data_IF_543378699472
#
_entry.id   IF_543378699472
#
_cell.length_a   1.000
_cell.length_b   1.000
_cell.length_c   1.000
_cell.angle_alpha   90.00
_cell.angle_beta   90.00
_cell.angle_gamma   90.00
#
_symmetry.space_group_name_H-M   'P 1'
#
loop_
_entity.id
_entity.type
_entity.pdbx_description
1 polymer ?
#
# COMPACT_ATOMS: atom_id res chain seq x y z
N UNK A 1 -23.85 -23.85 -14.75
CA UNK A 1 -23.94 -25.28 -15.00
C UNK A 1 -23.99 -25.92 -15.87
N UNK A 2 -22.72 -26.16 -15.91
CA UNK A 2 -22.37 -27.37 -17.25
C UNK A 2 -22.13 -28.42 -16.85
N UNK A 3 -23.02 -28.73 -17.57
CA UNK A 3 -23.48 -30.86 -17.93
C UNK A 3 -22.39 -31.54 -18.57
N UNK A 4 -21.61 -32.38 -18.07
CA UNK A 4 -20.58 -33.15 -18.89
C UNK A 4 -20.50 -34.53 -18.40
N UNK A 5 -21.69 -34.59 -17.69
CA UNK A 5 -21.34 -36.13 -16.98
C UNK A 5 -22.88 -36.34 -16.03
N UNK A 6 -23.89 -36.00 -16.35
CA UNK A 6 -25.26 -36.21 -15.45
C UNK A 6 -25.15 -36.04 -14.28
N UNK A 7 -24.41 -35.74 -13.80
CA UNK A 7 -24.04 -34.72 -12.45
C UNK A 7 -24.42 -33.22 -11.91
N UNK A 8 -25.43 -33.09 -11.43
CA UNK A 8 -25.62 -31.61 -11.27
C UNK A 8 -24.62 -31.31 -9.96
N UNK A 9 -24.03 -30.17 -9.66
CA UNK A 9 -23.03 -29.77 -9.00
C UNK A 9 -23.61 -28.14 -8.35
N UNK A 10 -23.58 -28.05 -6.74
CA UNK A 10 -24.64 -26.81 -6.35
C UNK A 10 -23.89 -26.62 -5.08
N UNK A 11 -23.76 -25.39 -4.52
CA UNK A 11 -23.58 -24.91 -3.23
C UNK A 11 -24.82 -25.44 -2.66
N UNK A 12 -24.74 -26.00 -1.40
CA UNK A 12 -25.78 -26.06 -0.47
C UNK A 12 -25.23 -25.81 1.29
N UNK A 13 -26.47 -26.70 1.46
CA UNK A 13 -26.23 -26.67 3.50
C UNK A 13 -26.37 -28.17 3.83
N UNK A 14 -25.55 -28.81 4.65
CA UNK A 14 -26.38 -29.73 5.41
C UNK A 14 -26.02 -29.85 6.88
N UNK A 15 -26.77 -29.82 7.86
CA UNK A 15 -26.90 -29.98 9.62
C UNK A 15 -26.36 -28.26 9.80
N UNK A 16 -26.83 -27.17 8.43
CA UNK A 16 -26.67 -25.97 8.94
C UNK A 16 -25.10 -25.59 8.73
N UNK A 17 -23.99 -26.53 8.11
CA UNK A 17 -22.97 -26.30 7.73
C UNK A 17 -23.05 -26.38 5.79
N UNK A 18 -22.39 -25.62 5.77
CA UNK A 18 -21.89 -25.15 4.18
C UNK A 18 -21.45 -26.77 3.45
N UNK A 19 -21.98 -27.33 2.24
CA UNK A 19 -21.38 -28.38 1.29
C UNK A 19 -21.82 -28.27 -0.13
N UNK A 20 -20.48 -28.58 -0.84
CA UNK A 20 -20.90 -29.19 -2.30
C UNK A 20 -21.98 -30.17 -2.50
N UNK A 21 -23.55 -29.71 -3.05
CA UNK A 21 -24.57 -30.96 -3.02
C UNK A 21 -24.38 -31.62 -4.25
N UNK A 22 -24.20 -32.78 -4.93
CA UNK A 22 -23.80 -33.73 -6.02
C UNK A 22 -25.09 -34.45 -6.39
N UNK A 23 -26.04 -34.00 -7.30
CA UNK A 23 -27.11 -34.14 -7.56
C UNK A 23 -27.33 -35.22 -8.86
N UNK A 24 -27.91 -36.60 -8.67
CA UNK A 24 -27.67 -37.61 -10.08
C UNK A 24 -26.17 -38.69 -9.65
N UNK A 25 -25.27 -38.49 -8.80
CA UNK A 25 -23.99 -39.23 -8.20
C UNK A 25 -24.76 -40.41 -8.20
N UNK A 26 -25.54 -41.09 -7.86
CA UNK A 26 -26.24 -42.28 -7.35
C UNK A 26 -26.27 -43.47 -9.03
N UNK A 27 -26.46 -42.60 -10.03
CA UNK A 27 -26.28 -43.12 -11.10
C UNK A 27 -25.61 -43.68 -12.05
N UNK A 28 -24.24 -43.11 -11.75
CA UNK A 28 -23.12 -43.83 -11.95
C UNK A 28 -22.15 -44.92 -11.00
N UNK A 29 -22.84 -45.96 -12.24
CA UNK A 29 -22.80 -47.56 -11.91
C UNK A 29 -21.07 -47.69 -11.33
N UNK A 30 -20.64 -48.30 -10.20
CA UNK A 30 -19.66 -49.10 -9.63
C UNK A 30 -19.34 -48.51 -7.70
N UNK A 31 -18.52 -49.47 -6.90
CA UNK A 31 -18.09 -49.19 -5.77
C UNK A 31 -17.89 -47.88 -5.58
N UNK A 32 -18.40 -47.45 -4.52
CA UNK A 32 -18.40 -45.67 -4.04
C UNK A 32 -17.40 -44.76 -4.90
N UNK A 33 -17.93 -44.07 -5.86
CA UNK A 33 -17.65 -43.07 -7.25
C UNK A 33 -16.97 -42.08 -6.11
N UNK A 34 -15.22 -41.66 -6.27
CA UNK A 34 -14.34 -41.35 -6.12
C UNK A 34 -14.63 -39.40 -6.50
N UNK A 35 -15.03 -39.59 -5.11
CA UNK A 35 -15.36 -37.71 -5.78
C UNK A 35 -13.93 -36.89 -4.89
N UNK A 36 -13.37 -36.01 -5.81
CA UNK A 36 -12.46 -35.37 -4.53
C UNK A 36 -12.54 -33.77 -5.14
N UNK A 37 -12.85 -32.79 -4.72
CA UNK A 37 -12.51 -31.09 -4.54
C UNK A 37 -11.01 -30.74 -4.38
N UNK A 38 -10.97 -29.73 -5.55
CA UNK A 38 -9.78 -28.96 -5.11
C UNK A 38 -9.76 -27.57 -5.17
N UNK A 39 -8.98 -27.14 -4.86
CA UNK A 39 -9.10 -25.34 -5.04
C UNK A 39 -8.65 -25.11 -6.88
N UNK A 40 -9.17 -24.71 -7.36
CA UNK A 40 -8.84 -24.25 -8.98
C UNK A 40 -7.38 -23.82 -9.21
N UNK A 41 -7.06 -22.39 -8.32
CA UNK A 41 -5.43 -23.20 -8.43
C UNK A 41 -4.44 -24.17 -7.99
N UNK A 42 -5.10 -25.28 -6.98
CA UNK A 42 -4.23 -26.13 -6.41
C UNK A 42 -3.92 -27.08 -7.79
N UNK A 43 -5.50 -27.25 -8.28
CA UNK A 43 -5.13 -27.93 -9.75
C UNK A 43 -4.07 -27.97 -10.66
N UNK A 44 -3.97 -26.19 -11.06
CA UNK A 44 -2.81 -25.41 -11.82
C UNK A 44 -1.83 -25.89 -11.64
N UNK A 45 -1.11 -26.14 -10.23
CA UNK A 45 -0.02 -26.45 -9.39
C UNK A 45 0.39 -28.23 -9.40
N UNK A 46 -0.37 -28.93 -9.84
CA UNK A 46 -0.32 -30.34 -10.32
C UNK A 46 0.03 -31.30 -8.94
N UNK A 47 -0.14 -30.47 -7.92
CA UNK A 47 0.50 -31.06 -6.25
C UNK A 47 -0.70 -31.24 -5.41
N UNK A 48 -1.19 -30.84 -5.26
CA UNK A 48 -2.75 -30.31 -3.80
C UNK A 48 -3.51 -31.68 -3.90
N UNK A 49 -3.31 -31.83 -2.60
CA UNK A 49 -4.29 -33.29 -2.29
C UNK A 49 -5.82 -32.43 -2.40
N UNK A 50 -6.38 -33.52 -2.28
CA UNK A 50 -7.90 -32.99 -2.23
C UNK A 50 -8.40 -32.33 -0.77
N UNK A 51 -9.50 -31.24 -0.94
CA UNK A 51 -9.99 -30.85 0.07
C UNK A 51 -10.40 -31.79 1.29
N UNK A 52 -9.80 -32.08 2.42
CA UNK A 52 -10.27 -32.92 3.43
C UNK A 52 -11.81 -33.12 3.63
N UNK A 53 -12.85 -33.91 3.63
CA UNK A 53 -14.06 -33.78 3.79
C UNK A 53 -14.56 -35.17 3.76
N UNK A 54 -15.72 -35.61 4.12
CA UNK A 54 -16.44 -36.67 3.85
C UNK A 54 -17.81 -36.36 3.39
N UNK A 55 -18.30 -37.24 2.45
CA UNK A 55 -19.27 -37.44 1.86
C UNK A 55 -20.53 -38.09 2.59
N UNK A 56 -22.14 -37.28 2.84
CA UNK A 56 -23.19 -37.61 3.34
C UNK A 56 -24.05 -37.45 2.20
N UNK A 57 -25.45 -38.94 2.49
CA UNK A 57 -25.87 -38.91 1.67
C UNK A 57 -27.34 -37.67 1.94
N UNK A 58 -27.84 -36.93 1.55
CA UNK A 58 -29.20 -36.18 1.82
C UNK A 58 -29.99 -36.36 0.76
N UNK A 59 -31.11 -37.28 1.03
CA UNK A 59 -31.93 -37.50 0.37
C UNK A 59 -31.42 -38.69 -0.87
N UNK A 60 -32.04 -38.42 -2.48
CA UNK A 60 -31.52 -39.01 -3.42
C UNK A 60 -30.20 -38.00 -3.52
N UNK A 61 -29.25 -37.16 -3.25
CA UNK A 61 -28.18 -36.57 -3.30
C UNK A 61 -26.89 -36.96 -2.71
N UNK A 62 -26.14 -36.44 -2.82
CA UNK A 62 -24.90 -36.60 -1.54
C UNK A 62 -23.88 -35.19 -1.33
N UNK A 63 -23.89 -34.90 -0.47
CA UNK A 63 -23.26 -33.19 0.50
C UNK A 63 -22.01 -33.87 0.49
N UNK A 64 -20.57 -33.01 -0.19
CA UNK A 64 -19.60 -33.22 0.16
C UNK A 64 -19.54 -32.26 1.48
N UNK A 65 -19.20 -32.37 2.58
CA UNK A 65 -19.20 -31.34 3.73
C UNK A 65 -17.41 -31.71 3.98
N UNK A 66 -16.28 -30.43 3.76
CA UNK A 66 -15.07 -30.57 4.23
C UNK A 66 -14.95 -30.26 5.70
N UNK A 67 -13.88 -30.71 5.56
CA UNK A 67 -13.21 -30.86 7.38
C UNK A 67 -13.18 -29.45 7.49
N UNK A 68 -12.83 -28.00 7.07
CA UNK A 68 -12.65 -27.23 6.88
C UNK A 68 -13.69 -26.07 6.05
N UNK A 69 -14.21 -25.09 6.81
CA UNK A 69 -15.02 -23.97 5.70
C UNK A 69 -14.32 -24.01 4.28
N UNK A 70 -15.19 -24.07 3.07
CA UNK A 70 -14.79 -23.72 2.01
C UNK A 70 -14.20 -22.13 2.28
N UNK A 71 -13.44 -21.33 1.61
CA UNK A 71 -13.14 -20.12 1.11
C UNK A 71 -13.64 -18.93 0.04
N UNK A 72 -14.22 -18.49 1.35
CA UNK A 72 -15.40 -17.30 -0.08
C UNK A 72 -14.20 -16.70 -1.10
N UNK A 73 -14.58 -16.66 -2.22
CA UNK A 73 -14.09 -15.87 -3.68
C UNK A 73 -13.46 -17.19 -4.02
N UNK A 74 -13.41 -18.43 -3.70
CA UNK A 74 -12.33 -19.68 -4.06
C UNK A 74 -13.57 -20.46 -5.28
N UNK A 75 -12.56 -20.50 -6.29
CA UNK A 75 -13.04 -21.35 -7.04
C UNK A 75 -12.70 -22.74 -6.93
N UNK A 76 -13.87 -23.76 -6.67
CA UNK A 76 -13.28 -25.08 -6.79
C UNK A 76 -13.72 -26.15 -7.69
N UNK A 77 -12.61 -26.93 -8.37
CA UNK A 77 -13.47 -28.01 -9.00
C UNK A 77 -13.42 -29.32 -8.57
N UNK A 78 -14.43 -29.90 -9.01
CA UNK A 78 -15.17 -31.15 -8.41
C UNK A 78 -14.75 -32.35 -9.71
N UNK A 79 -14.37 -33.14 -9.05
CA UNK A 79 -13.76 -34.39 -9.89
C UNK A 79 -14.79 -35.59 -9.34
N UNK A 80 -15.28 -36.71 -10.70
CA UNK A 80 -15.48 -37.99 -10.20
C UNK A 80 -14.95 -38.84 -10.71
N UNK A 81 -14.37 -39.73 -10.39
CA UNK A 81 -13.61 -40.86 -10.76
C UNK A 81 -12.39 -40.30 -12.10
N UNK A 82 -11.61 -39.04 -11.22
CA UNK A 82 -11.05 -38.69 -12.17
C UNK A 82 -11.41 -37.60 -13.48
N UNK A 83 -12.74 -37.77 -13.55
CA UNK A 83 -13.31 -36.73 -14.93
C UNK A 83 -13.87 -35.49 -13.87
N UNK A 84 -13.30 -34.04 -14.26
CA UNK A 84 -14.19 -32.75 -14.05
C UNK A 84 -15.42 -32.97 -14.58
N UNK A 85 -16.21 -32.92 -13.34
CA UNK A 85 -17.46 -32.70 -13.00
C UNK A 85 -18.07 -31.32 -13.35
N UNK A 86 -17.89 -29.81 -12.67
CA UNK A 86 -18.14 -28.90 -12.58
C UNK A 86 -16.61 -27.98 -11.59
N UNK A 87 -17.26 -26.68 -11.98
CA UNK A 87 -16.36 -25.84 -11.49
C UNK A 87 -17.18 -24.87 -11.42
N UNK A 88 -17.02 -24.26 -9.63
CA UNK A 88 -18.07 -23.86 -9.09
C UNK A 88 -17.19 -23.02 -8.00
N UNK A 89 -17.48 -21.56 -8.48
CA UNK A 89 -17.17 -20.21 -7.59
C UNK A 89 -17.87 -20.32 -6.35
N UNK A 90 -17.60 -20.36 -5.19
CA UNK A 90 -17.76 -19.96 -4.01
C UNK A 90 -18.13 -18.32 -3.91
N UNK A 91 -19.33 -17.98 -3.72
CA UNK A 91 -19.41 -16.79 -3.80
C UNK A 91 -18.84 -16.21 -2.71
N UNK A 92 -18.49 -14.99 -2.04
CA UNK A 92 -18.04 -14.55 -0.97
C UNK A 92 -19.78 -13.62 -0.25
N UNK A 93 -19.55 -13.41 0.86
CA UNK A 93 -20.55 -12.85 1.26
C UNK A 93 -20.27 -11.36 0.99
N UNK A 94 -22.14 -10.90 -0.12
CA UNK A 94 -21.33 -9.89 -0.46
C UNK A 94 -21.76 -8.73 0.24
N UNK A 95 -20.74 -8.59 1.40
CA UNK A 95 -20.69 -8.08 2.47
C UNK A 95 -19.84 -6.37 1.98
N UNK A 96 -20.99 -5.45 2.10
CA UNK A 96 -21.07 -3.78 1.76
C UNK A 96 -19.35 -3.20 2.11
N UNK A 97 -19.32 -3.55 1.04
CA UNK A 97 -18.25 -2.51 0.85
C UNK A 97 -17.49 -1.53 1.35
N UNK A 98 -17.27 -1.63 2.78
CA UNK A 98 -17.20 -0.70 3.62
C UNK A 98 -16.01 0.26 3.68
N UNK A 99 -15.16 0.02 3.28
CA UNK A 99 -13.48 0.11 3.06
C UNK A 99 -13.11 1.46 2.32
N UNK A 100 -12.56 2.25 2.25
CA UNK A 100 -11.94 3.27 1.81
C UNK A 100 -10.20 3.77 1.42
N UNK A 101 -10.40 4.13 0.57
CA UNK A 101 -8.86 5.27 0.64
C UNK A 101 -9.39 6.31 0.70
N UNK A 102 -8.69 6.48 2.07
CA UNK A 102 -8.85 7.95 2.79
C UNK A 102 -7.56 9.01 2.02
N UNK A 103 -6.35 8.30 1.59
CA UNK A 103 -5.69 9.64 1.34
C UNK A 103 -4.58 8.73 0.49
N UNK A 104 -4.09 9.65 -0.52
CA UNK A 104 -2.64 9.29 -1.23
C UNK A 104 -1.81 10.32 -1.12
N UNK A 105 -0.80 10.16 -0.59
CA UNK A 105 0.70 10.89 -0.49
C UNK A 105 1.63 10.15 -1.48
N UNK A 106 2.25 11.45 -2.34
CA UNK A 106 2.24 12.81 -1.69
C UNK A 106 1.44 13.72 -2.12
N UNK A 107 0.40 14.47 -1.17
CA UNK A 107 -0.52 15.49 -1.40
C UNK A 107 -0.19 16.51 -2.46
N UNK A 108 1.35 16.78 -3.04
CA UNK A 108 1.31 18.09 -3.91
C UNK A 108 0.77 16.88 -5.34
N UNK A 109 0.55 18.58 -6.73
CA UNK A 109 -0.02 17.98 -7.50
C UNK A 109 1.26 17.99 -8.80
N UNK A 110 2.34 18.13 -8.44
CA UNK A 110 3.94 18.41 -8.98
C UNK A 110 4.74 17.36 -8.35
N UNK A 111 5.77 16.10 -8.57
CA UNK A 111 6.28 15.58 -8.66
C UNK A 111 7.50 15.14 -9.10
N UNK A 112 8.64 15.23 -8.48
CA UNK A 112 10.00 15.44 -9.61
C UNK A 112 9.55 13.77 -10.47
N UNK A 113 10.42 13.87 -11.59
CA UNK A 113 10.88 12.78 -12.54
C UNK A 113 11.03 11.60 -11.56
N UNK A 114 12.00 11.82 -10.53
CA UNK A 114 12.87 10.60 -9.69
C UNK A 114 12.15 10.59 -8.43
N UNK A 115 10.63 10.75 -8.25
CA UNK A 115 9.79 10.54 -7.41
C UNK A 115 10.12 8.88 -6.47
N UNK A 116 10.51 8.55 -6.03
CA UNK A 116 10.93 7.32 -4.72
C UNK A 116 9.86 6.93 -4.37
N UNK A 117 8.83 7.20 -3.48
CA UNK A 117 7.89 6.93 -2.54
C UNK A 117 6.47 7.53 -2.97
N UNK A 118 5.45 6.77 -2.56
CA UNK A 118 3.98 6.50 -2.17
C UNK A 118 3.31 6.21 -1.30
N UNK A 119 2.05 7.12 -0.77
CA UNK A 119 1.64 6.27 0.42
C UNK A 119 0.32 5.75 0.19
N UNK A 120 -0.57 5.24 0.35
CA UNK A 120 -1.72 4.55 0.18
C UNK A 120 -2.38 4.47 1.73
N UNK A 121 -3.43 5.47 2.05
CA UNK A 121 -4.32 5.43 3.70
C UNK A 121 -5.56 4.51 3.13
N UNK A 122 -5.87 4.09 4.26
CA UNK A 122 -7.16 2.87 4.15
C UNK A 122 -8.09 2.98 5.58
N UNK A 123 -9.21 3.43 4.79
CA UNK A 123 -10.37 3.34 6.56
C UNK A 123 -10.31 2.11 7.23
N UNK A 124 -9.60 0.95 6.78
CA UNK A 124 -9.45 -0.49 7.59
C UNK A 124 -8.40 -1.23 7.08
N UNK A 125 -8.00 -2.13 8.00
CA UNK A 125 -7.02 -3.12 7.73
C UNK A 125 -7.10 -3.78 6.43
N UNK A 126 -6.15 -4.06 5.54
CA UNK A 126 -5.99 -4.56 4.41
C UNK A 126 -5.76 -5.74 4.34
N UNK A 127 -6.03 -6.30 3.47
CA UNK A 127 -5.52 -7.67 3.01
C UNK A 127 -3.86 -7.45 2.23
N UNK A 128 -3.15 -8.67 2.46
CA UNK A 128 -1.64 -8.79 2.00
C UNK A 128 -1.50 -9.81 1.05
N UNK A 129 -0.54 -9.23 0.08
CA UNK A 129 0.12 -10.05 -1.24
C UNK A 129 -0.91 -10.00 -2.04
N UNK A 130 -1.76 -9.07 -2.29
CA UNK A 130 -2.29 -8.61 -3.47
C UNK A 130 -2.36 -7.02 -4.43
N UNK A 131 -1.68 -6.16 -3.52
CA UNK A 131 -1.49 -4.74 -3.79
C UNK A 131 -0.91 -4.78 -5.81
N UNK A 132 -0.12 -5.32 -6.14
CA UNK A 132 0.98 -5.27 -6.71
C UNK A 132 -0.62 -5.52 -8.54
N UNK A 133 -1.68 -6.66 -7.88
CA UNK A 133 -2.82 -6.50 -8.85
C UNK A 133 -3.57 -5.71 -8.92
N UNK A 134 -3.61 -4.58 -7.82
CA UNK A 134 -4.74 -4.06 -7.72
C UNK A 134 -4.31 -2.15 -7.95
N UNK A 135 -2.62 -1.78 -7.37
CA UNK A 135 -1.69 -0.21 -7.15
C UNK A 135 -1.31 -1.02 -8.67
N UNK A 136 -1.29 0.83 -9.21
CA UNK A 136 -0.62 0.91 -10.38
C UNK A 136 -0.58 2.58 -11.07
N UNK A 137 0.67 2.66 -11.90
CA UNK A 137 0.59 3.62 -12.27
C UNK A 137 0.60 3.74 -13.66
N UNK A 138 -0.65 4.44 -14.49
CA UNK A 138 -0.98 4.40 -15.84
C UNK A 138 -0.72 6.10 -16.32
N UNK A 139 -0.38 5.78 -17.80
CA UNK A 139 -0.08 7.62 -18.17
C UNK A 139 -1.57 7.89 -18.71
N UNK A 140 -1.11 8.99 -19.62
CA UNK A 140 -3.02 9.98 -19.95
C UNK A 140 -3.58 8.98 -20.69
N UNK A 141 -2.96 8.30 -21.84
CA UNK A 141 -3.48 7.26 -22.52
C UNK A 141 -4.71 6.33 -21.98
N UNK A 142 -3.87 5.99 -20.25
CA UNK A 142 -4.23 4.88 -19.71
C UNK A 142 -3.38 4.01 -19.28
N UNK A 143 -2.48 3.40 -20.47
CA UNK A 143 -2.02 2.60 -20.31
C UNK A 143 -1.20 2.68 -19.35
N UNK A 144 -0.30 1.21 -18.78
CA UNK A 144 0.15 1.01 -17.77
C UNK A 144 1.74 0.92 -17.46
N UNK A 145 2.32 2.29 -16.96
CA UNK A 145 3.47 2.25 -16.79
C UNK A 145 4.60 1.07 -15.88
N UNK A 146 4.58 -0.21 -17.02
CA UNK A 146 5.10 -1.68 -16.54
C UNK A 146 6.62 -1.50 -16.29
N UNK A 147 7.35 -2.03 -15.37
CA UNK A 147 8.25 -1.74 -14.12
C UNK A 147 8.01 -0.67 -13.58
N UNK A 148 7.49 0.26 -13.43
CA UNK A 148 7.49 1.37 -12.73
C UNK A 148 7.69 1.35 -11.05
N UNK A 149 6.84 0.36 -10.58
CA UNK A 149 6.79 0.61 -9.50
C UNK A 149 7.90 -0.89 -9.14
N UNK A 150 8.37 -0.47 -7.73
CA UNK A 150 8.64 -2.09 -7.45
C UNK A 150 8.06 -3.26 -7.53
N UNK A 151 8.45 -4.56 -8.03
CA UNK A 151 7.93 -5.79 -7.30
C UNK A 151 8.64 -6.37 -6.48
N UNK A 152 7.75 -5.92 -4.89
CA UNK A 152 8.38 -6.41 -3.84
C UNK A 152 7.49 -7.51 -3.78
N UNK A 153 8.20 -8.93 -3.13
CA UNK A 153 7.66 -10.02 -2.79
C UNK A 153 6.86 -9.93 -1.04
N UNK A 154 7.45 -8.70 -0.52
CA UNK A 154 6.94 -8.05 0.50
C UNK A 154 6.10 -6.67 0.66
N UNK A 155 5.15 -7.28 0.68
CA UNK A 155 4.53 -5.43 0.68
C UNK A 155 4.94 -4.75 1.95
N UNK A 156 5.07 -3.46 1.93
CA UNK A 156 5.72 -2.70 2.77
C UNK A 156 4.04 -1.74 3.58
N UNK A 157 3.39 -2.54 4.62
CA UNK A 157 2.36 -2.26 5.09
C UNK A 157 2.96 -1.27 6.87
N UNK A 158 2.07 -0.63 7.29
CA UNK A 158 2.76 -0.25 8.84
C UNK A 158 2.07 -1.58 9.30
N UNK A 159 1.77 -1.84 10.71
CA UNK A 159 1.62 -2.54 11.58
C UNK A 159 0.49 -2.54 12.03
N UNK A 160 -0.49 -1.48 11.63
CA UNK A 160 -1.91 -1.66 11.20
C UNK A 160 -2.87 -1.84 9.73
N UNK A 161 -1.72 -2.48 8.89
CA UNK A 161 -1.89 -2.65 7.68
C UNK A 161 -3.11 -1.92 7.16
N UNK A 162 -3.22 -0.40 7.69
CA UNK A 162 -3.40 0.76 7.26
C UNK A 162 -2.98 1.68 6.09
N UNK A 163 -1.81 1.61 5.70
CA UNK A 163 -0.46 2.34 4.93
C UNK A 163 -0.13 1.43 4.64
N UNK A 164 -0.24 1.09 3.29
CA UNK A 164 0.51 0.69 2.11
C UNK A 164 1.97 1.93 1.72
N UNK A 165 2.98 1.46 1.87
CA UNK A 165 3.99 2.52 1.08
C UNK A 165 3.88 1.70 -0.58
N UNK A 166 3.92 2.32 -1.11
CA UNK A 166 4.58 1.76 -2.55
C UNK A 166 5.56 2.74 -3.26
N UNK A 167 6.62 1.96 -3.82
CA UNK A 167 8.38 2.71 -4.26
C UNK A 167 7.67 2.39 -5.83
N UNK A 168 8.47 3.52 -6.15
CA UNK A 168 8.55 3.54 -7.66
C UNK A 168 10.36 2.83 -7.86
N UNK A 169 10.82 1.93 -8.97
CA UNK A 169 11.86 1.11 -8.90
C UNK A 169 13.14 1.86 -8.54
N UNK A 170 13.49 1.47 -7.44
CA UNK A 170 14.53 2.32 -6.96
C UNK A 170 16.57 2.05 -7.95
N UNK A 171 16.03 0.99 -8.35
CA UNK A 171 17.24 0.58 -9.49
C UNK A 171 16.99 1.65 -10.72
N UNK A 172 15.68 1.79 -11.06
CA UNK A 172 15.76 2.83 -12.11
C UNK A 172 15.67 4.14 -11.63
N UNK A 173 15.81 4.45 -10.14
CA UNK A 173 16.00 6.06 -10.29
C UNK A 173 17.16 6.21 -10.29
N UNK A 174 17.85 5.22 -9.81
CA UNK A 174 19.74 5.29 -9.39
C UNK A 174 20.28 5.61 -10.94
N UNK A 175 20.92 6.48 -11.20
CA UNK A 175 21.72 6.11 -12.80
C UNK A 175 22.47 5.50 -13.33
N UNK A 176 23.42 5.59 -11.75
CA UNK A 176 24.72 4.34 -12.16
C UNK A 176 24.22 2.78 -12.31
N UNK A 177 22.70 2.37 -12.48
CA UNK A 177 22.09 0.78 -11.88
C UNK A 177 22.24 0.52 -13.55
N UNK A 178 22.25 -0.92 -13.59
CA UNK A 178 21.95 -1.48 -15.19
C UNK A 178 20.32 -1.55 -14.87
N UNK A 179 19.14 -1.74 -14.17
CA UNK A 179 18.15 -1.05 -14.73
C UNK A 179 17.88 0.39 -15.22
N UNK A 180 18.70 1.54 -14.43
CA UNK A 180 18.49 2.53 -15.32
C UNK A 180 18.98 2.86 -16.43
N UNK A 181 20.26 2.21 -16.52
CA UNK A 181 21.29 2.27 -18.06
C UNK A 181 20.16 1.38 -18.77
N UNK A 182 19.31 0.61 -18.60
CA UNK A 182 18.49 -0.46 -19.24
C UNK A 182 16.70 0.34 -19.81
N UNK A 183 16.49 0.88 -18.84
CA UNK A 183 15.02 1.37 -19.13
C UNK A 183 14.63 2.34 -18.59
N UNK A 184 15.68 3.61 -18.21
CA UNK A 184 15.29 5.07 -18.13
C UNK A 184 14.48 5.18 -16.82
N UNK A 185 14.27 6.06 -16.51
CA UNK A 185 13.54 6.93 -15.42
C UNK A 185 11.91 5.87 -15.59
N UNK A 186 11.52 5.36 -14.70
CA UNK A 186 10.01 5.14 -14.38
C UNK A 186 8.93 6.25 -14.55
N UNK A 187 9.14 7.41 -14.32
CA UNK A 187 8.68 8.61 -15.10
C UNK A 187 9.20 9.59 -16.04
N UNK A 188 8.54 10.22 -16.97
CA UNK A 188 8.94 11.05 -18.19
C UNK A 188 8.64 12.29 -17.63
N UNK A 189 9.66 13.84 -17.42
CA UNK A 189 9.67 15.07 -17.28
C UNK A 189 8.14 15.37 -18.21
N UNK A 190 7.83 16.35 -17.90
CA UNK A 190 6.43 16.62 -18.19
C UNK A 190 5.27 16.10 -19.20
N UNK A 191 5.28 14.36 -18.61
CA UNK A 191 4.71 13.70 -19.20
C UNK A 191 3.57 13.17 -17.46
N UNK A 192 2.65 13.73 -17.68
CA UNK A 192 1.76 13.57 -16.59
C UNK A 192 1.12 12.05 -16.42
N UNK A 193 1.03 11.63 -14.84
CA UNK A 193 0.92 10.34 -14.86
C UNK A 193 -0.78 10.31 -13.55
N UNK A 194 -1.13 9.18 -13.90
CA UNK A 194 -2.39 8.31 -12.18
C UNK A 194 -1.88 7.93 -11.59
N UNK A 195 -1.76 7.28 -10.19
CA UNK A 195 -1.75 6.77 -9.41
C UNK A 195 -2.90 5.73 -9.22
N UNK A 196 -2.95 4.79 -9.77
CA UNK A 196 -4.34 4.18 -9.62
C UNK A 196 -4.73 2.78 -8.09
N UNK A 197 -5.85 3.16 -7.80
CA UNK A 197 -6.16 1.99 -6.89
C UNK A 197 -7.31 1.51 -7.31
N UNK A 198 -7.94 0.71 -7.84
CA UNK A 198 -9.21 -0.20 -7.92
C UNK A 198 -10.19 -0.85 -7.19
N UNK A 199 -11.12 -0.66 -7.56
CA UNK A 199 -12.02 -0.95 -5.78
C UNK A 199 -12.34 -2.80 -5.88
N UNK A 200 -11.44 -3.28 -6.77
CA UNK A 200 -10.73 -4.96 -6.54
C UNK A 200 -9.77 -5.09 -4.93
N UNK A 201 -9.40 -4.77 -4.77
CA UNK A 201 -8.67 -4.60 -3.16
C UNK A 201 -9.04 -4.76 -2.34
N UNK A 202 -8.97 -5.95 -1.29
CA UNK A 202 -9.81 -6.38 -0.42
C UNK A 202 -9.28 -6.07 0.91
N UNK A 203 -9.85 -5.75 1.39
CA UNK A 203 -9.83 -5.29 3.32
C UNK A 203 -9.37 -6.73 3.86
N UNK A 204 -8.85 -6.73 5.03
CA UNK A 204 -8.98 -8.20 5.94
C UNK A 204 -9.41 -9.19 6.47
N UNK A 205 -10.93 -8.30 5.64
CA UNK A 205 -12.57 -9.68 5.98
C UNK A 205 -12.55 -9.81 4.55
N UNK A 206 -11.86 -9.55 3.27
CA UNK A 206 -12.01 -10.07 2.04
C UNK A 206 -13.26 -9.54 1.36
N UNK A 207 -13.60 -7.97 1.97
CA UNK A 207 -14.31 -7.22 1.41
C UNK A 207 -13.89 -6.43 0.55
N UNK A 208 -14.11 -6.29 -0.91
CA UNK A 208 -13.67 -4.42 -1.93
C UNK A 208 -13.88 -3.48 -1.16
N UNK A 209 -12.95 -2.70 -1.27
CA UNK A 209 -13.00 -1.33 -1.65
C UNK A 209 -14.28 -0.54 -2.16
N UNK A 210 -14.93 0.24 -1.29
CA UNK A 210 -15.86 1.07 -1.42
C UNK A 210 -16.17 1.46 -3.07
N UNK A 211 -15.29 2.07 -3.46
CA UNK A 211 -14.94 2.37 -4.75
C UNK A 211 -13.40 2.35 -4.98
N UNK A 212 -13.24 2.72 -6.52
CA UNK A 212 -11.46 3.09 -6.75
C UNK A 212 -10.98 4.09 -6.61
N UNK A 213 -9.94 4.41 -6.89
CA UNK A 213 -9.49 5.83 -6.58
C UNK A 213 -8.17 5.88 -7.51
N UNK A 214 -8.07 7.39 -8.60
CA UNK A 214 -7.27 7.42 -8.96
C UNK A 214 -6.29 8.87 -8.39
N UNK A 215 -5.21 9.18 -8.51
CA UNK A 215 -4.62 10.57 -8.11
C UNK A 215 -3.94 10.94 -9.23
N UNK A 216 -3.84 11.70 -9.96
CA UNK A 216 -2.87 12.43 -11.19
C UNK A 216 -2.11 13.90 -10.62
N UNK A 217 -1.11 13.26 -11.33
CA UNK A 217 0.48 13.94 -11.06
C UNK A 217 0.90 14.30 -12.04
N UNK A 218 1.52 15.40 -12.44
CA UNK A 218 2.29 16.22 -13.13
C UNK A 218 3.93 16.34 -12.69
N UNK A 219 4.61 15.98 -13.74
CA UNK A 219 5.93 14.88 -13.40
C UNK A 219 6.75 16.38 -13.81
N UNK A 220 7.51 16.72 -13.09
CA UNK A 220 8.56 17.88 -12.71
C UNK A 220 10.01 17.54 -13.54
N UNK A 221 11.13 18.49 -13.09
CA UNK A 221 12.51 17.74 -12.99
C UNK A 221 13.09 16.94 -11.88
N UNK A 222 13.96 16.57 -11.84
CA UNK A 222 14.47 15.85 -10.83
C UNK A 222 15.30 16.50 -9.87
N UNK A 223 15.13 15.93 -8.47
CA UNK A 223 15.17 16.63 -7.02
C UNK A 223 16.99 15.84 -6.57
N UNK A 224 17.92 16.62 -7.08
CA UNK A 224 19.26 16.03 -6.16
C UNK A 224 19.84 16.23 -5.67
N UNK A 225 18.89 17.70 -4.53
CA UNK A 225 19.79 18.23 -3.25
C UNK A 225 19.47 17.43 -2.40
N UNK A 226 20.31 17.94 -0.88
CA UNK A 226 19.94 17.38 0.02
C UNK A 226 18.82 18.48 0.78
N UNK A 227 17.65 17.95 1.54
CA UNK A 227 17.12 18.51 2.08
C UNK A 227 17.75 19.57 3.42
N UNK A 228 17.71 20.85 3.33
CA UNK A 228 18.67 21.96 4.34
C UNK A 228 17.36 22.57 4.90
N UNK A 229 17.80 22.17 5.98
CA UNK A 229 16.69 22.48 6.99
C UNK A 229 16.86 23.95 7.29
N UNK A 230 18.19 24.30 6.93
CA UNK A 230 18.99 25.97 6.81
C UNK A 230 17.91 26.98 6.01
N UNK A 231 17.32 26.64 5.09
CA UNK A 231 16.63 27.24 4.06
C UNK A 231 15.22 27.27 4.28
N UNK A 232 14.57 26.88 5.66
CA UNK A 232 13.34 27.12 5.52
C UNK A 232 12.57 27.93 6.15
N UNK A 233 11.37 28.61 5.90
CA UNK A 233 11.09 29.89 6.45
C UNK A 233 10.34 29.70 7.69
N UNK A 234 10.54 30.63 8.85
CA UNK A 234 9.86 30.34 9.97
C UNK A 234 9.36 31.35 10.71
N UNK A 235 7.99 30.99 10.59
CA UNK A 235 7.21 32.51 11.01
C UNK A 235 6.75 31.69 12.93
N UNK A 236 7.64 32.49 13.11
CA UNK A 236 7.68 32.34 14.87
C UNK A 236 6.75 32.88 15.92
N UNK A 237 6.45 32.11 16.88
CA UNK A 237 5.11 32.66 17.40
C UNK A 237 5.21 33.67 18.59
N UNK A 238 4.37 34.24 19.41
CA UNK A 238 4.88 35.22 20.14
C UNK A 238 5.12 34.18 21.87
N UNK A 239 5.97 35.02 22.52
CA UNK A 239 5.88 34.82 23.46
C UNK A 239 4.97 34.64 24.69
N UNK A 240 4.36 33.26 25.66
CA UNK A 240 3.46 33.32 26.01
C UNK A 240 2.20 32.71 25.84
N UNK A 241 2.31 32.72 24.10
CA UNK A 241 1.10 32.49 23.62
C UNK A 241 1.34 31.07 23.61
N UNK A 242 -0.15 30.44 22.97
CA UNK A 242 -0.18 29.00 22.47
C UNK A 242 -0.21 28.89 20.64
N UNK A 243 0.20 30.32 20.14
CA UNK A 243 0.14 30.47 18.58
C UNK A 243 1.57 29.21 17.84
N UNK A 244 1.05 28.92 16.97
CA UNK A 244 1.98 27.66 16.23
C UNK A 244 3.15 27.96 16.04
N UNK A 245 4.31 27.57 15.86
CA UNK A 245 5.45 27.51 15.21
C UNK A 245 5.31 27.36 13.86
N UNK A 246 5.26 28.10 12.97
CA UNK A 246 4.86 27.75 11.50
C UNK A 246 6.67 27.18 10.69
N UNK A 247 6.57 26.37 9.86
CA UNK A 247 8.03 25.92 8.84
C UNK A 247 7.37 25.94 7.85
N UNK A 248 8.00 26.50 6.74
CA UNK A 248 7.24 26.30 5.32
C UNK A 248 8.86 26.20 4.34
N UNK A 249 8.78 25.06 3.74
CA UNK A 249 9.61 24.13 2.77
C UNK A 249 9.77 24.25 1.08
N UNK A 250 10.79 24.63 0.67
CA UNK A 250 11.07 25.06 -0.44
C UNK A 250 10.57 23.77 -1.41
N UNK A 251 10.30 22.98 -1.17
CA UNK A 251 9.47 21.94 -1.53
C UNK A 251 9.07 20.80 -1.04
N UNK A 252 8.30 19.97 -1.61
CA UNK A 252 7.31 18.49 -1.00
C UNK A 252 8.06 18.17 -0.50
N UNK A 253 8.35 17.45 1.15
CA UNK A 253 8.55 16.58 1.98
C UNK A 253 8.24 15.12 2.02
N UNK A 254 8.60 13.86 2.25
CA UNK A 254 8.23 12.71 2.35
C UNK A 254 6.91 13.35 3.76
N UNK A 255 6.05 12.51 3.53
CA UNK A 255 4.18 12.54 4.57
C UNK A 255 4.84 11.85 5.69
N UNK A 256 5.37 10.51 5.00
CA UNK A 256 5.56 9.69 6.87
C UNK A 256 6.70 10.40 7.17
N UNK A 257 7.50 10.87 6.97
CA UNK A 257 8.71 11.37 7.61
C UNK A 257 8.66 12.64 8.46
N UNK A 258 8.28 13.69 7.37
CA UNK A 258 7.92 15.32 8.13
C UNK A 258 7.19 14.87 9.37
N UNK A 259 6.59 14.08 9.93
CA UNK A 259 5.34 14.21 11.43
C UNK A 259 6.10 13.60 12.33
N UNK A 260 7.08 13.15 12.11
CA UNK A 260 8.21 12.31 12.90
C UNK A 260 9.56 13.08 13.22
N UNK A 261 9.87 13.49 12.08
CA UNK A 261 11.49 13.63 12.00
C UNK A 261 11.95 15.03 12.40
N UNK A 262 10.40 15.90 12.88
CA UNK A 262 10.72 17.39 13.63
C UNK A 262 9.97 17.31 14.57
N UNK A 263 10.86 17.98 15.94
CA UNK A 263 10.79 18.48 16.96
C UNK A 263 11.19 19.80 17.34
N UNK A 264 10.57 20.52 18.29
CA UNK A 264 10.83 21.54 19.01
C UNK A 264 11.46 21.37 20.27
N UNK A 265 12.98 21.80 20.54
CA UNK A 265 13.11 22.09 22.06
C UNK A 265 13.33 23.49 22.61
N UNK A 266 12.95 23.69 24.07
CA UNK A 266 13.35 25.06 24.27
C UNK A 266 14.63 25.25 24.77
N UNK A 267 14.58 26.65 25.36
CA UNK A 267 16.10 26.83 26.10
C UNK A 267 16.92 26.08 26.92
N UNK A 268 16.47 25.20 27.23
CA UNK A 268 17.02 23.85 28.52
C UNK A 268 17.27 22.57 27.85
N UNK A 269 16.78 22.83 26.41
CA UNK A 269 16.91 21.44 25.46
C UNK A 269 15.63 20.64 25.96
N UNK A 270 14.85 21.39 27.05
CA UNK A 270 13.32 20.31 27.13
C UNK A 270 12.66 20.07 26.24
N UNK A 271 11.75 18.82 25.79
CA UNK A 271 11.02 19.30 24.48
C UNK A 271 9.80 20.21 24.63
N UNK A 272 9.96 20.58 23.93
CA UNK A 272 8.15 21.50 23.26
C UNK A 272 7.11 20.62 23.12
N UNK A 273 5.87 20.10 24.24
CA UNK A 273 4.65 19.59 24.14
C UNK A 273 3.64 20.19 23.26
N UNK A 274 3.23 19.68 22.37
CA UNK A 274 2.52 20.22 21.46
C UNK A 274 1.92 19.07 20.41
N UNK A 275 0.88 19.68 19.53
CA UNK A 275 0.11 19.32 18.65
C UNK A 275 1.01 19.85 17.42
N UNK A 276 1.42 18.42 16.72
CA UNK A 276 2.19 18.62 15.44
C UNK A 276 0.93 18.49 14.31
N UNK A 277 1.49 19.23 12.91
CA UNK A 277 0.09 19.37 11.67
C UNK A 277 1.26 19.52 10.57
N UNK A 278 0.76 18.86 9.47
CA UNK A 278 1.77 18.86 8.46
C UNK A 278 0.44 19.37 7.38
N UNK A 279 1.15 20.36 6.62
CA UNK A 279 0.43 21.59 5.87
C UNK A 279 0.09 21.00 3.85
N UNK A 280 -0.78 21.56 3.42
CA UNK A 280 -0.76 21.18 2.33
C UNK A 280 0.57 20.95 1.42
N UNK A 281 0.13 19.81 0.70
CA UNK A 281 1.61 19.40 -0.23
C UNK A 281 2.47 19.41 0.26
N UNK A 282 2.38 18.35 2.03
CA UNK A 282 3.67 18.43 2.63
C UNK A 282 4.67 19.36 2.29
N UNK A 283 4.62 21.00 2.42
CA UNK A 283 5.48 22.35 2.26
C UNK A 283 5.35 22.92 3.29
N UNK A 284 4.62 22.20 4.74
CA UNK A 284 4.59 23.00 5.52
C UNK A 284 4.67 22.32 6.77
N UNK A 285 5.09 22.80 8.21
CA UNK A 285 4.80 21.58 8.86
C UNK A 285 4.23 23.18 10.05
N UNK A 286 3.93 22.48 11.03
CA UNK A 286 3.52 23.07 12.32
C UNK A 286 3.15 22.61 13.74
N UNK A 287 3.21 23.41 14.71
CA UNK A 287 3.47 22.79 16.27
C UNK A 287 2.65 24.20 17.30
N UNK A 288 1.74 23.67 17.47
CA UNK A 288 0.57 24.41 18.50
C UNK A 288 1.54 23.72 19.76
N UNK A 289 1.84 24.48 20.74
CA UNK A 289 2.70 23.80 21.62
C UNK A 289 0.98 23.78 22.97
N UNK A 290 1.20 22.79 23.87
CA UNK A 290 0.27 22.61 24.96
C UNK A 290 0.24 23.86 25.95
N UNK A 291 1.28 24.45 26.10
CA UNK A 291 1.52 25.56 26.92
C UNK A 291 2.81 26.81 25.86
N UNK A 292 2.34 28.40 26.94
CA UNK A 292 2.56 29.33 26.27
C UNK A 292 4.03 29.41 25.81
N UNK A 293 4.86 29.83 25.31
CA UNK A 293 6.12 30.04 24.37
C UNK A 293 7.16 30.36 25.54
N UNK A 294 8.12 29.88 26.02
CA UNK A 294 8.72 30.76 27.11
C UNK A 294 9.67 31.58 26.18
N UNK A 295 10.32 32.08 27.23
CA UNK A 295 10.94 33.21 26.91
C UNK A 295 12.52 32.83 26.21
N UNK A 296 13.57 33.05 25.88
CA UNK A 296 14.53 32.38 24.90
C UNK A 296 14.94 31.83 23.98
N UNK A 297 16.07 31.26 23.93
CA UNK A 297 16.25 30.55 22.27
C UNK A 297 15.87 28.79 22.46
N UNK A 298 15.01 29.15 21.55
CA UNK A 298 14.25 27.77 20.65
C UNK A 298 15.29 27.18 20.27
N UNK A 299 14.74 25.79 19.47
CA UNK A 299 15.26 25.35 18.05
C UNK A 299 14.42 24.04 17.55
N UNK A 300 14.44 24.11 16.71
CA UNK A 300 13.89 23.16 15.76
C UNK A 300 14.98 22.22 15.22
N UNK A 301 14.48 20.75 15.47
CA UNK A 301 15.88 19.84 15.73
C UNK A 301 14.94 18.79 14.52
N UNK A 302 16.02 18.92 13.50
CA UNK A 302 15.37 17.89 12.48
C UNK A 302 16.18 16.53 12.35
N UNK A 303 15.40 15.52 12.44
CA UNK A 303 16.37 14.41 12.11
C UNK A 303 17.07 13.87 10.53
N UNK A 304 18.43 13.69 10.52
CA UNK A 304 18.94 13.38 9.27
C UNK A 304 18.45 12.58 8.25
N UNK A 305 17.18 11.85 8.93
CA UNK A 305 16.70 10.08 8.03
C UNK A 305 15.41 11.19 7.09
N UNK A 306 15.16 12.69 7.10
CA UNK A 306 14.15 13.38 6.49
C UNK A 306 14.78 13.61 5.44
N UNK A 307 13.80 12.75 4.83
CA UNK A 307 13.71 13.11 3.18
C UNK A 307 12.68 14.06 2.40
N UNK A 308 12.98 14.31 1.40
CA UNK A 308 12.14 14.60 0.49
C UNK A 308 11.28 13.61 -0.71
N UNK A 309 10.50 13.79 -1.56
CA UNK A 309 9.61 12.97 -2.46
C UNK A 309 10.62 12.12 -3.53
N UNK A 310 12.14 12.36 -3.67
CA UNK A 310 12.97 11.52 -4.22
C UNK A 310 14.28 10.86 -3.84
N UNK A 311 13.59 10.93 -2.18
CA UNK A 311 14.59 10.08 -0.99
C UNK A 311 15.72 10.95 -0.90
N UNK A 312 15.76 12.22 -0.99
CA UNK A 312 17.04 12.78 -0.83
C UNK A 312 16.97 13.36 0.78
N UNK A 313 17.88 13.25 1.73
CA UNK A 313 17.78 13.04 3.30
C UNK A 313 18.52 14.37 3.37
N UNK A 314 18.62 14.68 4.81
CA UNK A 314 18.78 15.80 5.33
C UNK A 314 20.70 15.22 5.27
N UNK A 315 20.98 13.95 5.41
CA UNK A 315 22.11 13.36 5.46
C UNK A 315 22.65 12.97 4.59
N UNK A 316 21.53 12.49 3.42
CA UNK A 316 22.29 11.69 2.03
C UNK A 316 21.50 12.56 0.79
N UNK A 317 22.47 12.77 -0.62
CA UNK A 317 21.31 12.25 -1.67
C UNK A 317 21.63 10.84 -2.26
N UNK A 318 20.20 10.78 -2.71
CA UNK A 318 19.89 9.56 -3.07
C UNK A 318 20.27 8.69 -4.32
N UNK A 319 20.06 9.46 -5.07
CA UNK A 319 20.88 9.71 -6.61
C UNK A 319 22.32 10.59 -6.93
N UNK A 320 23.51 10.17 -5.97
CA UNK A 320 24.62 11.12 -6.09
C UNK A 320 25.23 10.56 -7.07
N UNK A 321 25.66 11.98 -7.14
CA UNK A 321 27.15 12.31 -8.41
C UNK A 321 28.16 12.21 -7.80
N UNK A 322 28.78 10.82 -7.81
CA UNK A 322 30.02 10.87 -7.25
C UNK A 322 31.35 11.73 -7.21
N UNK A 323 30.90 12.08 -8.39
CA UNK A 323 32.04 13.23 -9.00
C UNK A 323 31.54 14.75 -8.32
N UNK A 324 30.41 15.03 -7.31
CA UNK A 324 30.32 16.47 -6.88
C UNK A 324 30.33 16.55 -5.76
N UNK A 325 31.93 16.80 -4.89
CA UNK A 325 31.32 16.66 -3.30
C UNK A 325 30.76 17.37 -2.16
N UNK A 326 29.74 18.40 -3.26
CA UNK A 326 28.15 18.59 -2.64
C UNK A 326 27.30 17.55 -2.29
N UNK A 327 27.61 16.28 -3.06
CA UNK A 327 26.61 15.44 -3.16
C UNK A 327 26.55 13.99 -1.83
N UNK A 328 28.57 14.26 -1.11
CA UNK A 328 28.70 13.44 -0.20
C UNK A 328 27.90 13.64 1.15
N UNK A 329 27.88 12.06 1.58
CA UNK A 329 26.96 12.45 2.65
C UNK A 329 27.64 13.12 4.03
N UNK A 330 26.37 13.89 4.63
CA UNK A 330 26.57 14.26 5.73
C UNK A 330 26.47 13.94 7.07
N UNK A 331 27.26 13.99 8.23
CA UNK A 331 27.37 13.11 9.49
C UNK A 331 25.66 12.98 9.84
N UNK A 332 25.43 11.95 10.24
CA UNK A 332 23.95 11.09 11.00
C UNK A 332 23.62 12.14 12.48
N UNK A 333 24.25 13.35 12.39
CA UNK A 333 23.48 14.29 13.52
C UNK A 333 22.28 14.95 13.22
N UNK A 334 21.07 14.94 14.17
CA UNK A 334 20.24 16.30 14.24
C UNK A 334 20.96 17.38 13.20
N UNK A 335 20.27 18.29 12.99
CA UNK A 335 20.38 19.96 12.46
C UNK A 335 19.34 20.60 13.08
N UNK A 336 19.43 21.52 13.88
CA UNK A 336 19.26 22.47 14.46
C UNK A 336 19.34 23.84 14.20
N UNK A 337 17.68 24.20 13.86
CA UNK A 337 17.56 25.51 13.67
C UNK A 337 16.90 26.88 14.88
N UNK A 338 18.17 27.47 15.27
CA UNK A 338 17.10 28.56 16.49
C UNK A 338 16.72 29.63 15.82
N UNK A 339 15.47 29.37 17.07
CA UNK A 339 14.59 30.83 16.34
C UNK A 339 14.51 31.24 17.88
N UNK A 340 13.67 32.38 18.03
CA UNK A 340 13.30 32.88 19.90
C UNK A 340 12.29 33.70 19.26
N UNK A 341 11.16 33.22 20.06
CA UNK A 341 9.50 33.52 20.29
C UNK A 341 9.54 35.07 20.64
N UNK A 342 8.31 35.75 19.71
CA UNK A 342 8.54 37.09 19.79
C UNK A 342 7.40 37.64 20.06
#
# INVERSE_FOLDING_TARGET
>A
MVDRGGVAVSWSRHGGADCIRLAGLAGLTGPAAQVRIHPATAVALGTAPPTAGRLLRDGPDTCFLPRFPFLDGTAYVVTVDGAVVAELTRAGADDAATTEVLAIHPSAATVPRNLLRGYLWFSAPMSEGQAAGHVRLVDDDGDVLAGALLATEQELWDAGRRRLTVLLDPARIKRGLAPHREAGYPLRSGAPFRLVVDDGFRDARGRRLRAGVERRYQVGDDERRHVDPHAWTLRVPPIGTTAPLQVGFGRPLDHGLVARCLRVVGPEGRPVDGVADVGAEERSWRLAPRHGWAPGPHRLVVDPVLEDLAGNSVGRVFDRDLARRTDDPRGARPVAVTFHPA
#
